data_IF_043174938845
#
_entry.id   IF_043174938845
#
_cell.length_a   1.000
_cell.length_b   1.000
_cell.length_c   1.000
_cell.angle_alpha   90.00
_cell.angle_beta   90.00
_cell.angle_gamma   90.00
#
_symmetry.space_group_name_H-M   'P 1'
#
loop_
_entity.id
_entity.type
_entity.pdbx_description
1 polymer ?
#
# COMPACT_ATOMS: atom_id res chain seq x y z
N UNK A 1 -3.66 -16.43 -18.46
CA UNK A 1 -3.80 -16.25 -17.37
C UNK A 1 -2.88 -14.97 -16.98
N UNK A 2 -1.63 -14.97 -17.09
CA UNK A 2 -0.51 -13.97 -16.46
C UNK A 2 -1.47 -12.17 -17.15
N UNK A 3 -2.22 -12.31 -18.65
CA UNK A 3 -2.09 -11.30 -19.20
C UNK A 3 -3.29 -10.68 -18.52
N UNK A 4 -4.31 -11.12 -17.76
CA UNK A 4 -5.51 -11.00 -17.32
C UNK A 4 -4.86 -10.39 -16.06
N UNK A 5 -4.25 -11.11 -15.06
CA UNK A 5 -3.41 -10.68 -13.83
C UNK A 5 -2.65 -9.10 -14.54
N UNK A 6 -2.07 -9.50 -15.16
CA UNK A 6 -0.92 -8.01 -15.24
C UNK A 6 -1.73 -6.91 -15.64
N UNK A 7 -3.13 -6.77 -16.18
CA UNK A 7 -3.96 -5.67 -16.47
C UNK A 7 -3.96 -4.87 -15.18
N UNK A 8 -3.76 -5.52 -13.97
CA UNK A 8 -3.95 -5.15 -12.84
C UNK A 8 -2.99 -4.21 -11.98
N UNK A 9 -1.42 -4.44 -12.96
CA UNK A 9 -0.01 -3.72 -12.57
C UNK A 9 -0.02 -2.98 -13.86
N UNK A 10 -0.27 -1.64 -13.51
CA UNK A 10 0.06 -0.21 -14.19
C UNK A 10 1.09 0.05 -14.79
N UNK A 11 2.01 -0.28 -14.15
CA UNK A 11 3.45 0.23 -14.50
C UNK A 11 4.20 -1.21 -14.55
N UNK A 12 4.60 -1.66 -15.46
CA UNK A 12 5.24 -2.92 -15.65
C UNK A 12 6.87 -2.54 -15.74
N UNK A 13 7.26 -1.46 -15.92
CA UNK A 13 9.08 -1.24 -16.42
C UNK A 13 9.29 -0.62 -14.75
N UNK A 14 8.74 -0.96 -13.41
CA UNK A 14 9.26 -0.55 -12.52
C UNK A 14 10.49 -2.03 -11.65
N UNK A 15 11.71 -1.98 -11.41
CA UNK A 15 12.30 -3.16 -11.28
C UNK A 15 11.24 -3.74 -9.46
N UNK A 16 10.20 -4.64 -9.87
CA UNK A 16 9.80 -5.39 -9.04
C UNK A 16 10.80 -7.04 -8.96
N UNK A 17 10.32 -7.17 -7.55
CA UNK A 17 11.00 -8.57 -7.01
C UNK A 17 9.54 -8.99 -7.18
N UNK A 18 9.71 -9.95 -7.89
CA UNK A 18 8.68 -11.75 -7.97
C UNK A 18 9.11 -12.71 -7.35
N UNK A 19 8.03 -13.31 -6.70
CA UNK A 19 8.03 -14.80 -6.48
C UNK A 19 6.98 -15.34 -7.23
N UNK A 20 7.27 -16.21 -7.59
CA UNK A 20 6.35 -17.44 -8.32
C UNK A 20 6.54 -18.87 -7.74
N UNK A 21 5.35 -19.14 -6.81
CA UNK A 21 5.43 -19.97 -5.79
C UNK A 21 5.20 -21.51 -5.98
N UNK A 22 5.39 -22.27 -6.17
CA UNK A 22 4.58 -23.56 -6.99
C UNK A 22 5.02 -23.50 -8.68
N UNK A 23 6.15 -23.10 -9.07
CA UNK A 23 5.90 -22.73 -10.56
C UNK A 23 5.95 -23.64 -11.28
N UNK A 24 5.94 -25.50 -10.94
CA UNK A 24 5.77 -26.28 -11.90
C UNK A 24 6.64 -26.24 -12.89
N UNK A 25 6.65 -25.79 -13.39
CA UNK A 25 7.76 -25.89 -14.69
C UNK A 25 8.52 -24.44 -14.64
N UNK A 26 8.59 -23.47 -14.44
CA UNK A 26 8.57 -22.14 -14.70
C UNK A 26 8.58 -21.89 -15.63
N UNK A 27 7.43 -22.11 -16.67
CA UNK A 27 6.97 -20.89 -17.59
C UNK A 27 6.24 -19.78 -16.94
N UNK A 28 5.63 -19.70 -15.85
CA UNK A 28 4.69 -18.84 -15.70
C UNK A 28 5.98 -17.37 -15.07
N UNK A 29 7.03 -17.75 -14.68
CA UNK A 29 8.43 -17.33 -14.27
C UNK A 29 8.47 -16.64 -15.69
N UNK A 30 9.10 -17.14 -16.40
CA UNK A 30 9.56 -17.16 -18.07
C UNK A 30 8.13 -15.77 -18.51
N UNK A 31 7.18 -16.16 -18.51
CA UNK A 31 6.04 -15.32 -18.78
C UNK A 31 5.87 -13.89 -18.00
N UNK A 32 6.55 -13.86 -17.03
CA UNK A 32 7.01 -12.69 -16.14
C UNK A 32 8.17 -11.98 -16.49
N UNK A 33 9.16 -12.55 -16.88
CA UNK A 33 10.60 -12.03 -17.40
C UNK A 33 10.22 -11.12 -18.29
N UNK A 34 9.45 -11.68 -19.17
CA UNK A 34 9.03 -10.61 -20.92
C UNK A 34 7.99 -10.02 -20.73
N UNK A 35 6.92 -10.10 -19.31
CA UNK A 35 6.38 -8.67 -19.23
C UNK A 35 6.74 -7.74 -18.25
N UNK A 36 8.03 -7.91 -17.68
CA UNK A 36 8.33 -7.28 -16.70
C UNK A 36 9.85 -7.07 -17.07
N UNK A 37 10.44 -6.02 -17.40
CA UNK A 37 11.72 -6.13 -18.38
C UNK A 37 12.64 -5.71 -17.45
N UNK A 38 12.52 -5.19 -16.36
CA UNK A 38 13.28 -5.26 -14.67
C UNK A 38 13.56 -5.87 -13.99
N UNK A 39 12.44 -6.80 -13.61
CA UNK A 39 11.83 -7.32 -12.71
C UNK A 39 13.03 -8.75 -12.41
N UNK A 40 13.45 -8.94 -10.91
CA UNK A 40 13.45 -9.97 -10.38
C UNK A 40 12.85 -11.12 -10.37
N UNK A 41 12.73 -12.06 -10.48
CA UNK A 41 12.03 -13.33 -10.31
C UNK A 41 12.77 -14.63 -9.65
N UNK A 42 12.01 -15.13 -8.41
CA UNK A 42 12.32 -15.98 -7.40
C UNK A 42 11.14 -17.14 -7.89
N UNK A 43 11.83 -18.10 -8.63
CA UNK A 43 10.87 -19.45 -8.63
C UNK A 43 10.78 -20.86 -7.25
N UNK A 44 10.09 -21.16 -6.94
CA UNK A 44 9.94 -22.30 -6.01
C UNK A 44 9.42 -23.32 -6.55
N UNK A 45 9.92 -24.60 -6.44
CA UNK A 45 9.90 -25.62 -7.28
C UNK A 45 10.80 -26.62 -5.67
N UNK A 46 9.37 -28.12 -5.48
CA UNK A 46 9.85 -28.80 -4.74
C UNK A 46 9.90 -30.42 -5.54
N UNK A 47 8.90 -30.49 -6.94
CA UNK A 47 8.94 -31.80 -7.20
C UNK A 47 9.89 -31.87 -8.19
N UNK A 48 10.41 -33.63 -7.73
CA UNK A 48 11.22 -34.23 -8.19
C UNK A 48 11.24 -34.27 -9.92
N UNK A 49 9.96 -34.68 -9.81
CA UNK A 49 9.35 -34.44 -11.69
C UNK A 49 9.67 -33.40 -12.25
N UNK A 50 9.20 -32.19 -12.08
CA UNK A 50 9.37 -31.49 -12.69
C UNK A 50 10.69 -30.36 -12.60
N UNK A 51 11.72 -30.30 -11.61
CA UNK A 51 12.74 -30.07 -11.43
C UNK A 51 13.71 -29.70 -12.66
N UNK A 52 14.10 -30.91 -13.26
CA UNK A 52 15.29 -30.57 -14.25
C UNK A 52 14.07 -29.92 -15.47
N UNK A 53 13.11 -29.78 -15.77
CA UNK A 53 11.95 -29.53 -16.64
C UNK A 53 12.11 -27.60 -16.16
N UNK A 54 12.13 -27.11 -15.25
CA UNK A 54 12.61 -26.20 -14.56
C UNK A 54 13.85 -25.35 -14.78
N UNK A 55 15.26 -26.11 -14.46
CA UNK A 55 16.25 -26.12 -15.06
C UNK A 55 16.57 -25.78 -16.12
N UNK A 56 16.26 -26.87 -16.91
CA UNK A 56 16.26 -26.14 -18.86
C UNK A 56 14.88 -25.23 -19.43
N UNK A 57 14.41 -24.73 -18.67
CA UNK A 57 13.48 -23.87 -19.12
C UNK A 57 13.96 -22.24 -19.06
N UNK A 58 14.55 -21.91 -17.96
CA UNK A 58 15.14 -21.23 -17.43
C UNK A 58 16.80 -21.13 -17.98
N UNK A 59 17.07 -21.82 -18.57
CA UNK A 59 18.64 -21.70 -18.74
C UNK A 59 19.23 -20.49 -19.77
N UNK A 60 18.18 -19.99 -20.74
CA UNK A 60 18.86 -18.49 -21.10
C UNK A 60 18.31 -17.17 -20.12
N UNK A 61 17.57 -17.63 -18.93
CA UNK A 61 16.83 -16.31 -18.31
C UNK A 61 17.45 -16.34 -17.18
N UNK A 62 18.52 -16.75 -16.66
CA UNK A 62 19.78 -16.95 -15.39
C UNK A 62 19.88 -15.54 -15.27
N UNK A 63 19.66 -14.19 -15.73
CA UNK A 63 20.03 -13.03 -15.73
C UNK A 63 19.37 -12.42 -14.76
N UNK A 64 17.69 -13.34 -14.34
CA UNK A 64 16.58 -12.52 -13.98
C UNK A 64 16.08 -13.59 -13.35
N UNK A 65 16.30 -14.61 -13.74
CA UNK A 65 15.33 -15.80 -12.84
C UNK A 65 16.16 -16.52 -12.59
N UNK A 66 15.77 -16.92 -10.48
CA UNK A 66 16.44 -17.54 -9.51
C UNK A 66 16.01 -18.77 -9.54
N UNK A 67 15.81 -20.14 -9.75
CA UNK A 67 15.14 -21.32 -8.86
C UNK A 67 15.31 -21.49 -7.92
N UNK A 68 14.78 -21.75 -6.74
CA UNK A 68 14.88 -22.29 -5.73
C UNK A 68 13.99 -23.49 -5.35
N UNK A 69 14.95 -24.92 -4.73
CA UNK A 69 14.67 -26.18 -4.87
C UNK A 69 14.15 -26.07 -3.48
N UNK A 70 12.62 -26.99 -3.59
CA UNK A 70 12.16 -27.20 -1.87
C UNK A 70 11.15 -26.54 -1.50
N UNK A 71 10.37 -27.07 -0.78
CA UNK A 71 8.48 -26.99 -0.46
C UNK A 71 8.78 -25.48 -0.10
N UNK A 72 7.62 -25.00 0.29
CA UNK A 72 7.74 -23.05 0.79
C UNK A 72 6.68 -23.85 2.37
N UNK A 73 6.98 -23.07 3.37
CA UNK A 73 6.08 -23.68 4.07
C UNK A 73 6.10 -22.04 5.56
N UNK A 74 5.42 -22.54 6.69
CA UNK A 74 6.03 -21.83 7.73
C UNK A 74 7.28 -21.89 8.82
N UNK A 75 7.88 -23.28 8.30
CA UNK A 75 9.06 -23.62 9.00
C UNK A 75 10.23 -23.85 7.88
N UNK A 76 11.44 -23.87 8.04
CA UNK A 76 12.80 -24.18 7.40
C UNK A 76 13.28 -25.67 8.01
N UNK A 77 13.43 -26.74 7.39
CA UNK A 77 13.70 -27.95 7.46
C UNK A 77 13.43 -28.75 6.15
N UNK A 78 12.62 -30.05 6.74
CA UNK A 78 12.25 -31.08 6.07
C UNK A 78 10.94 -31.81 6.26
N UNK A 79 10.39 -31.63 4.95
CA UNK A 79 8.45 -31.94 5.15
C UNK A 79 8.47 -33.07 4.11
N UNK A 80 7.17 -33.80 4.51
CA UNK A 80 6.82 -35.00 3.61
C UNK A 80 6.31 -34.19 2.11
N UNK A 81 6.31 -34.63 1.27
CA UNK A 81 5.75 -34.22 -0.19
C UNK A 81 5.08 -35.38 -0.86
N UNK A 82 4.60 -35.35 -1.42
CA UNK A 82 3.35 -35.99 -2.10
C UNK A 82 3.24 -35.91 -3.64
N UNK A 83 3.95 -35.93 -4.62
CA UNK A 83 4.22 -35.92 -5.88
C UNK A 83 3.10 -36.72 -6.43
N UNK A 84 2.77 -36.37 -7.61
CA UNK A 84 1.84 -36.82 -8.42
C UNK A 84 2.64 -38.20 -9.24
N UNK A 85 2.40 -39.23 -9.12
CA UNK A 85 2.59 -40.56 -9.84
C UNK A 85 1.88 -40.30 -11.07
N UNK A 86 2.49 -39.50 -12.21
CA UNK A 86 2.29 -39.10 -13.47
C UNK A 86 1.63 -40.26 -14.48
N UNK A 87 2.39 -41.62 -14.32
CA UNK A 87 2.34 -42.77 -14.98
C UNK A 87 0.41 -43.95 -14.54
N UNK A 88 0.64 -43.23 -13.44
CA UNK A 88 -0.75 -43.89 -12.50
C UNK A 88 -1.87 -43.05 -12.67
N UNK A 89 -1.51 -41.76 -12.46
CA UNK A 89 -2.55 -41.02 -12.17
C UNK A 89 -3.76 -40.66 -13.74
N UNK A 90 -4.76 -40.77 -13.20
CA UNK A 90 -5.86 -40.61 -14.14
C UNK A 90 -6.78 -39.33 -14.24
N UNK A 91 -6.17 -38.44 -15.61
CA UNK A 91 -6.48 -37.47 -16.29
C UNK A 91 -6.16 -37.36 -17.34
N UNK A 92 -7.14 -35.78 -17.70
CA UNK A 92 -7.43 -35.72 -18.72
C UNK A 92 -5.69 -34.57 -19.04
N UNK A 93 -4.67 -34.63 -18.57
CA UNK A 93 -3.53 -34.00 -18.39
C UNK A 93 -2.71 -34.65 -19.56
N UNK A 94 -2.05 -34.79 -20.60
CA UNK A 94 -1.19 -35.42 -20.93
C UNK A 94 0.06 -35.59 -20.44
N UNK A 95 0.46 -34.38 -19.29
CA UNK A 95 1.54 -34.80 -18.75
C UNK A 95 1.53 -35.51 -17.54
N UNK A 96 0.15 -36.13 -17.07
CA UNK A 96 -0.29 -36.81 -15.97
C UNK A 96 -0.17 -35.82 -14.99
N UNK A 97 -0.97 -34.65 -14.70
CA UNK A 97 -0.65 -33.42 -13.83
C UNK A 97 -0.02 -33.74 -13.02
N UNK A 98 1.18 -33.24 -12.89
CA UNK A 98 2.57 -33.15 -11.66
C UNK A 98 2.45 -31.60 -11.15
N UNK A 99 1.48 -30.75 -11.40
CA UNK A 99 0.87 -29.62 -11.15
C UNK A 99 -0.24 -30.02 -9.70
N UNK A 100 -0.80 -30.93 -9.64
CA UNK A 100 -1.43 -31.09 -8.57
C UNK A 100 -1.13 -32.03 -7.29
N UNK A 101 0.44 -31.52 -7.41
CA UNK A 101 0.82 -32.34 -6.21
C UNK A 101 1.27 -31.90 -5.03
N UNK A 102 1.23 -31.80 -4.08
CA UNK A 102 0.93 -30.84 -2.48
C UNK A 102 1.81 -31.99 -1.69
N UNK A 103 2.04 -30.94 -0.30
CA UNK A 103 2.51 -31.01 0.86
C UNK A 103 1.43 -31.84 1.86
N UNK A 104 -0.08 -31.74 1.50
CA UNK A 104 -1.20 -32.36 2.10
C UNK A 104 -1.34 -33.96 0.75
N UNK A 105 -2.06 -34.99 1.43
CA UNK A 105 -2.41 -36.36 1.23
C UNK A 105 -4.07 -36.03 0.26
N UNK A 106 -3.53 -36.38 -1.60
CA UNK A 106 -5.76 -35.99 -1.42
C UNK A 106 -6.72 -37.08 -0.89
N UNK A 107 -7.98 -36.76 -0.51
CA UNK A 107 -8.88 -37.38 0.22
C UNK A 107 -9.60 -37.57 -0.83
N UNK A 108 -9.30 -37.77 -2.46
CA UNK A 108 -10.24 -38.70 -3.20
C UNK A 108 -11.87 -37.90 -3.17
N UNK A 109 -11.58 -36.98 -2.82
CA UNK A 109 -13.05 -36.22 -3.09
C UNK A 109 -13.30 -36.06 -4.38
N UNK A 110 -12.10 -35.43 -5.01
CA UNK A 110 -12.62 -34.84 -6.16
C UNK A 110 -12.71 -35.77 -7.74
N UNK A 111 -13.87 -35.74 -7.93
CA UNK A 111 -13.94 -36.97 -9.03
C UNK A 111 -13.74 -36.68 -10.51
N UNK A 112 -13.15 -35.18 -10.74
CA UNK A 112 -12.71 -35.17 -12.65
C UNK A 112 -11.31 -35.81 -12.30
N UNK A 113 -11.12 -36.25 -11.37
CA UNK A 113 -8.95 -36.84 -11.55
C UNK A 113 -9.55 -38.01 -10.50
N UNK A 114 -8.28 -38.62 -11.00
CA UNK A 114 -7.96 -39.83 -9.89
C UNK A 114 -6.43 -39.84 -9.46
N UNK A 115 -6.16 -39.26 -8.63
CA UNK A 115 -4.63 -38.97 -8.50
C UNK A 115 -4.28 -40.35 -7.40
N UNK A 116 -2.90 -40.94 -7.85
CA UNK A 116 -2.02 -41.73 -7.51
C UNK A 116 -1.05 -40.96 -7.16
N UNK A 117 -0.43 -40.40 -5.72
CA UNK A 117 0.96 -39.88 -5.30
C UNK A 117 1.35 -40.79 -4.51
N UNK A 118 2.81 -40.72 -4.58
CA UNK A 118 4.07 -40.99 -4.01
C UNK A 118 4.59 -39.97 -2.97
N UNK A 119 5.38 -40.62 -2.18
CA UNK A 119 5.43 -40.28 -0.91
C UNK A 119 6.98 -40.07 -0.57
N UNK A 120 7.49 -38.69 -0.22
CA UNK A 120 9.11 -38.20 -0.48
C UNK A 120 9.18 -37.58 0.75
N UNK A 121 10.65 -37.43 1.18
CA UNK A 121 11.13 -36.42 2.09
C UNK A 121 11.52 -35.21 0.93
N UNK A 122 11.60 -34.06 1.27
CA UNK A 122 12.37 -33.08 0.68
C UNK A 122 12.51 -31.82 1.65
N UNK A 123 13.21 -30.88 1.65
CA UNK A 123 13.65 -29.76 2.13
C UNK A 123 12.70 -28.67 1.85
N UNK A 124 12.14 -27.67 3.00
CA UNK A 124 11.37 -26.86 2.85
C UNK A 124 12.06 -25.72 3.75
N UNK A 125 11.35 -24.68 3.31
CA UNK A 125 11.75 -23.40 3.81
C UNK A 125 10.76 -22.47 3.81
N UNK A 126 10.88 -21.29 4.37
CA UNK A 126 10.39 -20.36 5.03
C UNK A 126 10.77 -19.25 3.76
N UNK A 127 9.82 -18.36 3.49
CA UNK A 127 9.80 -17.13 2.99
C UNK A 127 10.55 -16.05 3.22
N UNK A 128 10.85 -15.79 4.44
CA UNK A 128 11.66 -14.83 5.26
C UNK A 128 13.31 -14.89 5.21
N UNK A 129 13.41 -16.35 5.09
CA UNK A 129 14.38 -17.42 5.59
C UNK A 129 15.54 -17.14 4.31
N UNK A 130 14.17 -17.42 2.91
CA UNK A 130 14.88 -17.36 1.55
C UNK A 130 15.23 -15.52 1.82
N UNK A 131 14.49 -14.49 1.63
CA UNK A 131 14.81 -13.47 1.64
C UNK A 131 16.05 -12.88 2.12
N UNK A 132 16.18 -13.21 3.15
CA UNK A 132 17.25 -12.82 4.05
C UNK A 132 18.64 -13.61 3.53
N UNK A 133 18.56 -15.20 3.24
CA UNK A 133 19.55 -15.79 2.19
C UNK A 133 19.76 -15.03 1.02
N UNK A 134 19.45 -14.69 0.30
CA UNK A 134 19.46 -14.14 -1.14
C UNK A 134 19.76 -12.36 -0.99
N UNK A 135 19.23 -11.74 0.24
CA UNK A 135 19.65 -10.75 0.08
C UNK A 135 18.64 -9.71 -0.19
N UNK A 136 16.99 -10.02 -0.70
CA UNK A 136 16.06 -9.37 -1.44
C UNK A 136 15.73 -8.15 -0.32
N UNK A 137 15.61 -7.35 -0.63
CA UNK A 137 15.29 -6.13 0.16
C UNK A 137 13.59 -6.27 0.73
N UNK A 138 12.88 -6.32 -0.44
CA UNK A 138 11.61 -6.67 0.15
C UNK A 138 10.62 -7.95 -1.55
N UNK A 139 9.66 -8.03 -1.44
CA UNK A 139 8.73 -8.80 -2.41
C UNK A 139 7.67 -7.70 -2.52
N UNK A 140 7.14 -7.70 -3.84
CA UNK A 140 6.43 -7.17 -4.42
C UNK A 140 5.14 -7.64 -5.19
N UNK A 141 5.84 -8.89 -5.79
CA UNK A 141 4.02 -9.34 -6.38
C UNK A 141 4.43 -11.16 -5.67
N UNK A 142 3.12 -11.87 -5.62
CA UNK A 142 3.11 -13.38 -5.43
C UNK A 142 2.42 -13.89 -6.70
N UNK A 143 3.01 -14.60 -7.25
CA UNK A 143 2.29 -15.82 -7.85
C UNK A 143 2.50 -17.08 -7.49
N UNK A 144 1.26 -17.62 -6.87
CA UNK A 144 1.19 -18.72 -5.67
C UNK A 144 -0.29 -19.66 -6.39
N UNK A 145 0.27 -20.55 -6.40
CA UNK A 145 -0.57 -22.33 -6.38
C UNK A 145 0.51 -23.61 -5.69
N UNK A 146 -0.15 -23.54 -4.49
CA UNK A 146 0.79 -24.90 -3.86
C UNK A 146 -0.36 -26.07 -3.97
N UNK A 147 -1.21 -25.89 -4.52
CA UNK A 147 -2.23 -26.87 -3.90
C UNK A 147 -2.85 -27.17 -2.42
N UNK A 148 -3.06 -26.04 -1.92
CA UNK A 148 -3.38 -26.21 -0.35
C UNK A 148 -2.67 -25.38 0.47
N UNK A 149 -1.40 -25.63 0.51
CA UNK A 149 -0.02 -24.84 1.66
C UNK A 149 0.17 -23.63 1.07
N UNK A 150 -1.06 -22.52 0.60
CA UNK A 150 -1.60 -20.89 0.14
C UNK A 150 -0.59 -19.95 2.08
N UNK A 151 -1.64 -20.38 2.76
CA UNK A 151 -1.60 -19.83 4.23
C UNK A 151 -0.18 -20.04 4.72
N UNK A 152 0.46 -21.67 4.78
CA UNK A 152 1.16 -21.94 5.30
C UNK A 152 2.52 -21.11 4.59
N UNK A 153 2.43 -20.87 3.54
CA UNK A 153 3.36 -20.06 2.59
C UNK A 153 3.38 -18.45 3.20
N UNK A 154 2.27 -17.64 2.90
CA UNK A 154 2.04 -16.71 3.88
C UNK A 154 2.39 -16.13 5.16
N UNK A 155 2.65 -17.02 6.17
CA UNK A 155 3.18 -17.25 7.47
C UNK A 155 4.42 -17.23 7.74
N UNK A 156 5.00 -18.46 6.73
CA UNK A 156 6.39 -18.39 6.22
C UNK A 156 6.89 -16.74 5.55
N UNK A 157 6.16 -15.98 5.17
CA UNK A 157 6.35 -14.55 5.02
C UNK A 157 6.96 -13.94 6.00
N UNK A 158 6.06 -13.76 6.88
CA UNK A 158 6.17 -13.03 8.24
C UNK A 158 5.39 -11.48 7.87
N UNK A 159 6.62 -11.23 8.60
CA UNK A 159 6.89 -9.16 8.53
C UNK A 159 6.87 -8.90 6.67
N UNK A 160 7.33 -9.19 5.83
CA UNK A 160 7.27 -9.04 4.36
C UNK A 160 6.03 -9.26 3.80
N UNK A 161 4.95 -9.78 4.12
CA UNK A 161 3.87 -9.58 3.64
C UNK A 161 3.17 -7.67 3.56
N UNK A 162 3.64 -7.26 4.52
CA UNK A 162 3.00 -5.69 4.60
C UNK A 162 3.62 -5.28 3.27
N UNK A 163 4.43 -5.15 2.78
CA UNK A 163 5.32 -5.07 1.58
C UNK A 163 5.02 -5.28 0.64
N UNK A 164 4.37 -6.82 0.17
CA UNK A 164 3.54 -7.22 -1.14
C UNK A 164 2.38 -6.22 -1.57
N UNK A 165 2.86 -6.08 -2.71
CA UNK A 165 1.83 -5.00 -3.71
C UNK A 165 0.33 -5.95 -4.14
N UNK A 166 1.15 -6.77 -5.01
CA UNK A 166 0.01 -7.90 -5.57
C UNK A 166 -0.12 -8.98 -5.08
N UNK A 167 -0.77 -9.65 -4.98
CA UNK A 167 -1.14 -11.31 -5.28
C UNK A 167 -1.96 -11.92 -6.50
N UNK A 168 -1.46 -13.07 -7.33
CA UNK A 168 -2.48 -14.37 -7.31
C UNK A 168 -2.10 -15.09 -7.13
N UNK A 169 -3.32 -15.57 -5.98
CA UNK A 169 -3.28 -16.92 -5.64
C UNK A 169 -4.36 -18.04 -5.68
N UNK A 170 -4.20 -19.46 -6.08
CA UNK A 170 -5.30 -20.26 -6.47
C UNK A 170 -5.90 -20.76 -5.21
N UNK A 171 -7.37 -20.64 -4.97
CA UNK A 171 -8.28 -20.85 -3.96
C UNK A 171 -8.71 -21.99 -3.92
N UNK A 172 -8.99 -23.07 -2.98
CA UNK A 172 -10.05 -23.80 -3.23
C UNK A 172 -11.44 -23.56 -2.27
N UNK A 173 -12.89 -23.62 -2.80
CA UNK A 173 -13.76 -23.78 -2.22
C UNK A 173 -14.19 -25.73 -1.88
N UNK A 174 -13.67 -26.58 -2.47
CA UNK A 174 -13.81 -27.74 -2.06
C UNK A 174 -12.48 -28.12 -1.74
N UNK A 175 -12.60 -29.35 -0.72
CA UNK A 175 -11.14 -29.66 -0.26
C UNK A 175 -11.29 -31.04 -0.90
N UNK A 176 -9.64 -31.09 -1.22
CA UNK A 176 -9.29 -31.78 -2.39
C UNK A 176 -8.21 -32.64 -1.89
N UNK A 177 -7.32 -32.11 -0.60
CA UNK A 177 -6.28 -32.68 0.22
C UNK A 177 -6.74 -32.62 1.45
N UNK A 178 -6.21 -33.56 2.34
CA UNK A 178 -6.72 -33.58 3.45
C UNK A 178 -5.72 -32.48 4.27
N UNK A 179 -6.73 -31.56 4.75
CA UNK A 179 -5.67 -30.39 5.58
C UNK A 179 -5.44 -29.65 5.08
N UNK A 180 -5.79 -29.27 3.83
CA UNK A 180 -5.58 -27.93 3.04
C UNK A 180 -6.51 -26.56 3.61
N UNK A 181 -5.67 -25.62 2.89
CA UNK A 181 -6.52 -24.09 3.65
C UNK A 181 -7.92 -24.23 2.52
N UNK A 182 -8.99 -23.61 3.35
CA UNK A 182 -9.89 -23.17 2.33
C UNK A 182 -10.07 -21.77 1.97
N UNK A 183 -10.68 -21.40 1.31
CA UNK A 183 -10.86 -19.92 0.80
C UNK A 183 -11.27 -18.68 2.01
N UNK A 184 -11.96 -19.11 2.84
CA UNK A 184 -12.65 -18.15 3.94
C UNK A 184 -11.50 -18.11 4.83
N UNK A 185 -11.13 -18.76 5.06
CA UNK A 185 -9.57 -19.14 5.92
C UNK A 185 -8.64 -18.07 5.55
N UNK A 186 -8.43 -18.28 3.97
CA UNK A 186 -7.10 -18.09 3.55
C UNK A 186 -7.58 -16.44 3.42
N UNK A 187 -8.64 -16.13 2.62
CA UNK A 187 -9.54 -14.79 2.36
C UNK A 187 -9.19 -13.88 3.78
N UNK A 188 -9.46 -14.88 5.01
CA UNK A 188 -9.86 -13.62 6.26
C UNK A 188 -8.21 -13.28 6.33
N UNK A 189 -7.35 -14.52 6.80
CA UNK A 189 -5.74 -14.30 6.90
C UNK A 189 -5.31 -13.03 5.64
N UNK A 190 -5.48 -12.81 4.28
CA UNK A 190 -5.11 -11.79 3.64
C UNK A 190 -5.90 -10.96 3.87
N UNK A 191 -7.15 -10.18 3.96
CA UNK A 191 -7.69 -9.15 4.42
C UNK A 191 -6.91 -8.45 5.49
N UNK A 192 -6.93 -9.41 6.89
CA UNK A 192 -6.68 -8.44 8.08
C UNK A 192 -5.31 -8.30 7.59
N UNK A 193 -4.32 -8.67 6.72
CA UNK A 193 -3.35 -8.00 6.46
C UNK A 193 -2.99 -7.02 5.06
N UNK A 194 -4.32 -6.30 5.44
CA UNK A 194 -4.67 -5.30 4.54
C UNK A 194 -4.75 -5.04 2.92
N UNK A 195 -5.23 -6.53 2.60
CA UNK A 195 -5.22 -6.65 0.94
C UNK A 195 -7.51 -6.66 0.49
N UNK A 196 -7.41 -6.44 -0.49
CA UNK A 196 -8.33 -6.22 -1.38
C UNK A 196 -8.79 -7.49 -2.37
N UNK A 197 -9.44 -8.05 -2.51
CA UNK A 197 -9.79 -8.97 -3.87
C UNK A 197 -10.18 -7.75 -5.12
N UNK A 198 -9.85 -8.28 -6.18
CA UNK A 198 -9.64 -7.34 -7.52
C UNK A 198 -10.73 -7.49 -8.67
N UNK A 199 -10.80 -8.71 -8.21
CA UNK A 199 -11.50 -9.87 -9.79
C UNK A 199 -13.08 -10.39 -9.35
N UNK A 200 -13.63 -10.98 -9.25
CA UNK A 200 -15.07 -11.57 -9.22
C UNK A 200 -14.63 -13.04 -9.02
N UNK A 201 -15.04 -13.76 -8.12
CA UNK A 201 -15.14 -15.02 -7.90
C UNK A 201 -16.38 -15.66 -7.89
N UNK A 202 -15.91 -17.17 -8.75
CA UNK A 202 -17.34 -18.11 -8.45
C UNK A 202 -16.87 -19.23 -7.55
N UNK A 203 -17.89 -18.74 -6.50
CA UNK A 203 -18.45 -19.64 -5.32
C UNK A 203 -18.60 -21.55 -6.05
N UNK A 204 -19.16 -21.77 -6.80
CA UNK A 204 -19.28 -22.49 -7.62
C UNK A 204 -18.80 -23.73 -7.99
N UNK A 205 -17.34 -23.55 -7.88
CA UNK A 205 -16.26 -24.26 -8.70
C UNK A 205 -15.20 -24.82 -7.61
N UNK A 206 -14.41 -25.98 -7.33
CA UNK A 206 -13.37 -26.34 -6.52
C UNK A 206 -12.39 -25.98 -6.44
N UNK A 207 -11.55 -24.89 -7.75
CA UNK A 207 -10.85 -23.85 -7.23
C UNK A 207 -11.04 -22.79 -8.10
N UNK A 208 -10.58 -22.06 -7.90
CA UNK A 208 -10.03 -20.13 -9.18
C UNK A 208 -9.08 -19.55 -8.61
N UNK A 209 -8.99 -18.73 -9.27
CA UNK A 209 -7.85 -17.42 -9.12
C UNK A 209 -8.57 -16.36 -8.10
N UNK A 210 -7.48 -15.89 -7.26
CA UNK A 210 -7.81 -14.81 -6.56
C UNK A 210 -6.86 -13.79 -6.25
N UNK A 211 -7.20 -12.41 -7.01
CA UNK A 211 -6.33 -11.30 -7.36
C UNK A 211 -6.77 -10.66 -6.01
N UNK A 212 -5.51 -10.54 -4.99
CA UNK A 212 -5.51 -9.46 -4.17
C UNK A 212 -4.81 -8.33 -3.78
N UNK A 213 -5.06 -7.25 -4.26
CA UNK A 213 -4.37 -5.82 -4.07
C UNK A 213 -3.76 -5.24 -2.55
N UNK A 214 -2.57 -4.70 -2.19
CA UNK A 214 -2.92 -4.07 -1.10
C UNK A 214 -3.40 -2.67 -0.98
N UNK A 215 -3.97 -2.68 0.12
CA UNK A 215 -4.42 -1.35 0.14
C UNK A 215 -3.32 -0.64 0.92
N UNK A 216 -2.00 0.10 0.85
CA UNK A 216 -1.36 0.23 1.51
C UNK A 216 -1.19 1.74 1.35
N UNK A 217 -1.21 2.71 1.90
CA UNK A 217 -0.41 3.94 1.75
C UNK A 217 0.74 4.69 2.05
N UNK A 218 1.08 5.51 2.08
CA UNK A 218 2.28 6.55 3.02
C UNK A 218 1.95 7.26 3.42
N UNK A 219 2.76 7.68 4.70
CA UNK A 219 1.92 9.33 5.69
C UNK A 219 3.11 10.33 4.67
N UNK A 220 2.63 11.56 5.17
CA UNK A 220 3.51 12.79 4.40
C UNK A 220 3.36 13.36 5.50
N UNK A 221 4.61 13.96 6.39
CA UNK A 221 4.40 15.04 7.46
C UNK A 221 5.64 15.82 7.32
N UNK A 222 4.71 17.67 6.78
CA UNK A 222 5.68 18.61 6.92
C UNK A 222 6.45 18.77 8.40
N UNK A 223 7.57 19.01 8.70
CA UNK A 223 7.85 19.39 10.11
C UNK A 223 8.35 20.73 10.09
N UNK A 224 7.82 21.78 10.26
CA UNK A 224 8.37 23.08 10.77
C UNK A 224 9.34 23.17 11.93
N UNK A 225 9.87 24.50 12.15
CA UNK A 225 10.58 24.32 13.28
C UNK A 225 10.33 24.55 14.79
N UNK A 226 9.33 24.88 14.85
CA UNK A 226 8.19 24.82 15.93
C UNK A 226 7.93 23.63 16.79
N UNK A 227 8.10 22.58 15.57
CA UNK A 227 7.48 20.92 16.10
C UNK A 227 9.11 20.31 16.29
N UNK A 228 10.13 20.44 16.25
CA UNK A 228 11.35 19.97 16.53
C UNK A 228 11.10 19.13 17.67
N UNK A 229 10.80 19.52 18.39
CA UNK A 229 10.84 19.06 20.23
C UNK A 229 9.49 17.79 20.23
N UNK A 230 8.68 17.50 20.06
CA UNK A 230 7.43 16.93 19.62
C UNK A 230 7.77 16.12 18.65
N UNK A 231 8.07 16.14 17.30
CA UNK A 231 8.05 15.59 16.59
C UNK A 231 8.67 13.78 16.35
N UNK A 232 9.05 13.76 17.69
CA UNK A 232 10.03 12.31 17.54
C UNK A 232 9.22 11.56 18.47
N UNK A 233 8.34 12.46 19.43
CA UNK A 233 6.80 11.79 19.81
C UNK A 233 5.96 11.55 19.50
N UNK A 234 5.55 12.11 18.38
CA UNK A 234 4.56 12.07 17.28
C UNK A 234 4.31 10.93 16.56
N UNK A 235 6.02 10.87 15.89
CA UNK A 235 6.48 9.47 14.97
C UNK A 235 6.09 8.51 16.12
N UNK A 236 6.74 8.41 16.89
CA UNK A 236 6.58 7.11 17.80
C UNK A 236 4.81 6.71 18.02
N UNK A 237 3.97 7.33 17.70
CA UNK A 237 2.79 7.53 18.17
C UNK A 237 1.85 7.32 17.00
N UNK A 238 2.46 7.74 15.63
CA UNK A 238 2.19 7.54 14.26
C UNK A 238 2.78 5.71 13.92
N UNK A 239 3.60 5.19 14.31
CA UNK A 239 4.13 4.08 13.84
C UNK A 239 3.68 2.91 14.62
N UNK A 240 3.15 3.31 15.97
CA UNK A 240 2.18 2.35 16.48
C UNK A 240 0.33 2.64 16.34
N UNK A 241 0.19 3.38 16.15
CA UNK A 241 -1.61 3.47 16.14
C UNK A 241 -1.63 3.29 14.95
N UNK A 242 -1.26 3.93 13.39
CA UNK A 242 -1.71 4.38 12.30
C UNK A 242 -1.57 3.20 11.74
N UNK A 243 -2.37 2.21 11.02
CA UNK A 243 -2.84 1.30 10.15
C UNK A 243 -2.44 1.14 8.74
N UNK A 244 -2.01 -0.16 8.25
CA UNK A 244 -1.76 0.26 7.33
C UNK A 244 -0.99 1.17 5.67
N UNK A 245 0.06 1.87 6.37
CA UNK A 245 1.21 2.44 6.02
C UNK A 245 2.18 1.68 5.51
N UNK A 246 3.04 2.16 4.37
CA UNK A 246 4.11 1.52 3.93
C UNK A 246 5.40 2.49 4.66
N UNK A 247 5.55 3.37 4.38
CA UNK A 247 6.59 4.53 4.40
C UNK A 247 6.01 5.79 5.24
N UNK A 248 6.98 6.42 5.74
CA UNK A 248 6.67 7.97 5.97
C UNK A 248 7.49 8.83 5.77
N UNK A 249 6.95 9.78 4.96
CA UNK A 249 8.28 10.50 4.55
C UNK A 249 7.96 12.03 5.60
N UNK A 250 8.96 12.46 5.90
CA UNK A 250 9.28 13.48 7.13
C UNK A 250 9.95 14.57 5.79
N UNK A 251 8.71 16.01 5.47
CA UNK A 251 8.86 17.37 4.71
C UNK A 251 9.76 18.15 5.74
N UNK A 252 11.13 18.22 5.79
CA UNK A 252 12.03 19.09 6.38
C UNK A 252 12.79 19.98 5.83
N UNK A 253 12.70 21.49 6.83
CA UNK A 253 13.26 22.60 6.61
C UNK A 253 14.76 22.52 6.70
N UNK A 254 15.34 21.28 7.87
CA UNK A 254 16.34 20.58 7.83
C UNK A 254 16.98 19.70 7.60
N UNK A 255 17.54 19.74 6.35
CA UNK A 255 17.88 18.41 5.75
C UNK A 255 18.79 17.59 6.61
N UNK A 256 19.42 17.76 8.01
CA UNK A 256 20.18 16.93 8.80
C UNK A 256 19.44 16.47 9.59
N UNK A 257 17.55 16.80 9.57
CA UNK A 257 17.20 16.01 10.52
C UNK A 257 16.72 14.07 9.87
N UNK A 258 17.51 13.53 10.47
CA UNK A 258 16.99 11.83 10.38
C UNK A 258 16.51 11.19 11.79
N UNK A 259 15.44 10.95 11.13
CA UNK A 259 14.70 9.89 12.40
C UNK A 259 14.62 8.57 11.73
N UNK A 260 14.72 7.56 12.44
CA UNK A 260 14.95 6.53 12.21
C UNK A 260 13.83 6.22 11.69
N UNK A 261 13.08 5.17 10.66
CA UNK A 261 12.25 4.21 10.05
C UNK A 261 11.23 5.69 9.29
N UNK A 262 12.18 6.85 9.19
CA UNK A 262 11.39 7.89 8.44
C UNK A 262 12.14 7.99 7.10
N UNK A 263 11.75 8.57 5.89
CA UNK A 263 12.40 8.97 4.99
C UNK A 263 12.32 10.61 4.79
N UNK A 264 13.16 11.40 4.70
CA UNK A 264 13.68 12.39 5.17
C UNK A 264 13.51 13.19 3.29
N UNK A 265 12.80 14.14 3.16
CA UNK A 265 12.38 14.90 1.72
C UNK A 265 12.92 16.30 2.06
N UNK A 266 13.72 16.88 1.32
CA UNK A 266 13.97 18.20 1.75
C UNK A 266 12.96 19.40 0.38
N UNK A 267 12.94 20.30 1.79
CA UNK A 267 11.96 21.03 0.70
C UNK A 267 12.54 21.83 -0.73
N UNK A 268 13.69 21.53 -0.76
CA UNK A 268 14.33 22.48 -2.15
C UNK A 268 14.00 21.48 -3.45
N UNK A 269 13.38 20.30 -3.38
CA UNK A 269 12.98 19.43 -4.85
C UNK A 269 11.52 19.71 -4.91
N UNK A 270 11.00 20.93 -3.86
CA UNK A 270 9.47 21.22 -4.16
C UNK A 270 10.03 22.94 -5.22
N UNK A 271 8.77 22.86 -6.31
CA UNK A 271 9.12 24.14 -7.00
C UNK A 271 8.64 25.63 -6.67
N UNK A 272 8.24 25.52 -5.55
CA UNK A 272 8.10 26.73 -4.37
C UNK A 272 9.28 26.91 -3.19
N UNK A 273 9.45 27.75 -2.58
CA UNK A 273 10.17 27.97 -0.92
C UNK A 273 9.37 28.98 -0.13
N UNK A 274 9.65 28.95 0.93
CA UNK A 274 8.81 30.04 1.60
C UNK A 274 9.63 31.54 0.84
N UNK A 275 10.64 31.67 0.23
CA UNK A 275 10.59 32.91 -0.18
C UNK A 275 9.87 32.88 -1.41
N UNK A 276 9.01 32.08 -1.68
CA UNK A 276 7.80 31.99 -3.09
C UNK A 276 6.73 32.62 -2.20
N UNK A 277 6.29 32.20 -0.99
CA UNK A 277 5.29 32.67 -0.59
C UNK A 277 5.43 34.04 -0.16
N UNK A 278 6.85 34.90 0.38
CA UNK A 278 7.13 35.94 0.51
C UNK A 278 6.94 36.98 -0.42
N UNK A 279 7.23 36.82 -1.73
CA UNK A 279 6.88 37.15 -2.93
C UNK A 279 5.54 37.62 -2.75
N UNK A 280 4.69 36.81 -3.06
CA UNK A 280 3.11 37.34 -3.03
C UNK A 280 2.49 37.66 -1.71
N UNK A 281 3.43 37.37 -0.44
CA UNK A 281 2.62 38.14 0.71
C UNK A 281 3.23 39.00 1.50
N UNK A 282 4.88 39.18 1.10
CA UNK A 282 5.63 39.92 2.16
C UNK A 282 6.11 38.79 3.20
N UNK A 283 6.82 39.15 4.06
CA UNK A 283 8.17 38.67 4.67
C UNK A 283 6.66 38.30 6.06
N UNK A 284 5.71 37.64 6.43
CA UNK A 284 5.05 37.67 7.62
C UNK A 284 5.32 35.95 8.55
N UNK A 285 4.73 36.32 9.64
CA UNK A 285 4.98 35.67 10.44
C UNK A 285 4.32 34.12 10.32
N UNK A 286 2.94 34.27 9.24
CA UNK A 286 2.30 32.97 8.77
C UNK A 286 3.10 32.72 7.59
N UNK A 287 3.62 32.95 7.04
CA UNK A 287 4.78 32.17 5.73
C UNK A 287 4.91 30.47 5.35
N UNK A 288 5.43 30.20 6.98
CA UNK A 288 5.46 28.87 6.98
C UNK A 288 4.09 28.27 6.84
N UNK A 289 3.09 28.79 7.16
CA UNK A 289 1.56 28.07 6.99
C UNK A 289 1.28 28.13 5.73
N UNK A 290 1.44 29.16 5.12
CA UNK A 290 1.21 28.75 3.80
C UNK A 290 1.97 27.85 2.61
N UNK A 291 3.10 27.48 3.37
CA UNK A 291 4.39 26.82 2.13
C UNK A 291 3.71 25.54 2.77
N UNK A 292 3.49 25.28 3.92
CA UNK A 292 3.14 23.87 4.54
C UNK A 292 2.21 23.43 3.40
N UNK A 293 0.88 24.20 3.44
CA UNK A 293 -0.49 23.75 2.52
C UNK A 293 0.27 23.55 0.78
N UNK A 294 0.81 24.09 0.41
CA UNK A 294 1.57 23.44 -0.87
C UNK A 294 2.36 22.30 -0.69
N UNK A 295 3.29 22.10 0.02
CA UNK A 295 4.21 21.01 0.29
C UNK A 295 3.24 19.13 0.42
N UNK A 296 1.69 19.89 0.96
CA UNK A 296 1.13 18.75 1.33
C UNK A 296 0.25 18.38 0.09
N UNK A 297 -0.03 19.41 -0.30
CA UNK A 297 -0.88 19.31 -1.70
C UNK A 297 -0.05 18.89 -3.07
N UNK A 298 1.40 18.98 -2.81
CA UNK A 298 2.92 18.69 -3.88
C UNK A 298 3.28 17.83 -3.62
N UNK A 299 3.23 16.75 -2.76
CA UNK A 299 3.67 15.75 -2.17
C UNK A 299 3.68 14.44 -3.11
N UNK A 300 2.29 14.35 -3.01
CA UNK A 300 2.00 13.30 -4.36
C UNK A 300 2.89 13.42 -5.76
N UNK A 301 3.22 15.10 -6.06
CA UNK A 301 3.75 15.12 -7.23
C UNK A 301 5.42 15.43 -7.83
N UNK A 302 6.20 15.30 -6.47
CA UNK A 302 7.23 15.66 -6.17
C UNK A 302 7.83 14.48 -5.23
N UNK A 303 7.51 14.06 -4.40
CA UNK A 303 8.10 13.10 -3.65
C UNK A 303 8.34 11.56 -4.57
N UNK A 304 9.54 11.28 -4.80
CA UNK A 304 10.18 9.88 -5.43
C UNK A 304 9.41 8.80 -4.56
N UNK A 305 8.90 7.74 -5.27
CA UNK A 305 8.70 6.68 -4.98
C UNK A 305 7.47 6.85 -3.98
N UNK A 306 7.05 7.97 -3.71
CA UNK A 306 5.76 7.69 -3.18
C UNK A 306 4.77 7.50 -3.83
N UNK A 307 3.28 6.62 -3.02
CA UNK A 307 2.12 5.99 -3.63
C UNK A 307 0.83 7.20 -4.20
N UNK A 308 0.71 6.51 -4.92
CA UNK A 308 -0.87 7.47 -5.79
C UNK A 308 -1.75 7.70 -4.35
N UNK A 309 -1.87 6.57 -2.82
CA UNK A 309 -2.54 7.47 -1.91
C UNK A 309 -1.85 7.68 -0.69
N UNK A 310 -1.78 8.59 -0.41
CA UNK A 310 -0.73 9.28 1.02
C UNK A 310 -1.84 9.56 2.03
N UNK A 311 -1.42 9.40 3.23
CA UNK A 311 -2.13 10.32 4.66
C UNK A 311 -1.55 11.47 5.07
N UNK A 312 -1.42 12.95 4.74
CA UNK A 312 -1.06 14.24 5.44
C UNK A 312 -1.66 13.77 6.92
N UNK A 313 -0.43 14.46 7.69
CA UNK A 313 -0.77 14.55 8.99
C UNK A 313 -0.08 15.63 9.26
N UNK A 314 -0.42 16.68 10.15
CA UNK A 314 0.56 17.53 11.30
C UNK A 314 1.06 17.24 12.04
N UNK A 315 2.28 17.85 12.15
CA UNK A 315 3.70 17.55 12.90
C UNK A 315 3.04 17.11 14.28
N UNK A 316 2.40 18.10 14.94
CA UNK A 316 1.82 18.22 16.12
C UNK A 316 0.46 17.26 16.64
N UNK A 317 -0.06 16.25 15.79
CA UNK A 317 -1.27 15.63 15.37
C UNK A 317 -1.09 13.65 15.97
N UNK A 318 -1.32 13.79 17.00
CA UNK A 318 -0.93 12.46 18.28
C UNK A 318 -2.08 11.55 18.07
N UNK A 319 -2.37 10.09 16.96
CA UNK A 319 -3.07 9.10 16.99
C UNK A 319 -2.43 8.61 18.23
N UNK A 320 -3.72 8.00 19.13
CA UNK A 320 -3.40 7.42 20.54
C UNK A 320 -4.09 5.88 20.28
N UNK A 321 -4.92 5.77 19.51
CA UNK A 321 -5.39 4.34 19.33
C UNK A 321 -5.27 3.84 17.44
N UNK A 322 -5.27 2.39 17.47
CA UNK A 322 -5.13 1.97 16.14
C UNK A 322 -6.03 2.67 15.41
N UNK A 323 -5.58 3.21 14.10
CA UNK A 323 -6.55 3.79 12.92
C UNK A 323 -6.36 3.37 11.94
N UNK A 324 -7.26 2.83 11.45
CA UNK A 324 -7.54 2.81 9.99
C UNK A 324 -7.54 3.99 9.04
N UNK A 325 -7.12 4.15 7.95
CA UNK A 325 -7.69 5.17 6.87
C UNK A 325 -8.51 4.75 5.42
N UNK A 326 -8.36 3.56 4.94
CA UNK A 326 -8.46 3.02 4.13
C UNK A 326 -9.58 1.72 4.05
N UNK A 327 -10.59 1.53 3.51
CA UNK A 327 -11.55 0.53 3.67
C UNK A 327 -12.39 0.10 2.60
N UNK A 328 -12.53 -1.23 2.17
CA UNK A 328 -13.59 -1.47 1.22
C UNK A 328 -13.74 -0.34 -0.21
N UNK A 329 -12.07 -0.05 -0.57
CA UNK A 329 -11.59 0.45 -1.77
C UNK A 329 -12.53 2.53 -1.46
N UNK A 330 -12.39 2.77 -0.18
CA UNK A 330 -12.73 3.88 -0.04
C UNK A 330 -11.57 4.78 0.99
N UNK A 331 -11.11 5.66 0.61
CA UNK A 331 -10.60 6.71 1.62
C UNK A 331 -11.22 6.75 2.66
N UNK A 332 -10.85 7.05 4.23
CA UNK A 332 -11.94 7.56 5.14
C UNK A 332 -11.66 8.83 5.34
N UNK A 333 -12.34 9.84 5.76
CA UNK A 333 -12.30 11.27 5.98
C UNK A 333 -13.03 11.45 7.25
N UNK A 334 -12.29 11.84 8.54
CA UNK A 334 -12.70 12.65 9.43
C UNK A 334 -13.25 13.82 8.88
N UNK A 335 -14.25 14.29 9.94
CA UNK A 335 -14.63 16.16 9.66
C UNK A 335 -14.58 16.94 11.14
N UNK A 336 -14.67 18.10 11.11
CA UNK A 336 -14.61 18.70 12.15
C UNK A 336 -15.97 20.03 11.92
N UNK A 337 -16.21 21.10 12.59
CA UNK A 337 -16.95 21.61 12.62
C UNK A 337 -17.18 23.10 12.47
N UNK A 338 -15.78 23.43 11.89
CA UNK A 338 -15.04 24.30 11.80
C UNK A 338 -15.70 25.71 10.36
N UNK A 339 -16.10 26.41 10.95
CA UNK A 339 -16.54 27.79 9.69
C UNK A 339 -15.73 28.74 10.06
N UNK A 340 -15.00 28.87 8.96
CA UNK A 340 -13.97 29.84 8.48
C UNK A 340 -14.03 30.85 7.39
N UNK A 341 -14.91 32.14 6.90
CA UNK A 341 -14.69 32.40 6.02
C UNK A 341 -14.09 32.39 4.73
N UNK A 342 -12.92 33.01 5.54
CA UNK A 342 -11.54 33.23 4.18
C UNK A 342 -11.27 32.30 3.31
N UNK A 343 -11.58 30.85 4.07
CA UNK A 343 -11.06 29.60 3.37
C UNK A 343 -12.32 29.25 1.80
N UNK A 344 -13.40 29.64 2.16
CA UNK A 344 -13.81 29.21 1.15
C UNK A 344 -14.63 30.57 0.30
N UNK A 345 -13.64 31.74 0.66
CA UNK A 345 -13.86 33.10 -0.37
C UNK A 345 -12.81 32.72 -1.04
N UNK A 346 -11.88 32.08 -0.56
CA UNK A 346 -10.17 31.53 -1.50
C UNK A 346 -10.55 30.41 -2.43
N UNK A 347 -11.17 29.35 -2.00
CA UNK A 347 -11.36 28.57 -2.47
C UNK A 347 -12.45 29.12 -4.21
N UNK A 348 -13.32 29.82 -3.90
CA UNK A 348 -14.04 30.77 -4.80
C UNK A 348 -13.45 30.96 -5.68
N UNK A 349 -12.42 31.99 -5.61
CA UNK A 349 -11.10 32.56 -5.92
C UNK A 349 -10.78 31.79 -6.90
N UNK A 350 -10.42 30.38 -6.66
CA UNK A 350 -9.44 29.84 -7.32
C UNK A 350 -10.37 29.17 -8.95
N UNK A 351 -11.45 28.68 -8.59
CA UNK A 351 -12.40 28.25 -9.66
C UNK A 351 -13.89 27.72 -8.87
N UNK A 352 -14.61 27.86 -9.82
CA UNK A 352 -16.06 27.77 -9.58
C UNK A 352 -16.91 26.95 -9.17
N UNK A 353 -15.61 25.34 -9.47
CA UNK A 353 -16.26 23.95 -8.88
C UNK A 353 -15.51 23.95 -7.28
N UNK A 354 -14.88 24.83 -6.66
CA UNK A 354 -14.31 24.68 -5.56
C UNK A 354 -15.12 25.56 -4.49
N UNK A 355 -16.13 24.86 -3.98
CA UNK A 355 -17.29 25.12 -3.15
C UNK A 355 -17.56 24.66 -1.86
N UNK A 356 -18.36 25.06 -0.53
CA UNK A 356 -18.14 24.40 0.72
C UNK A 356 -19.60 23.41 -0.04
N UNK A 357 -19.66 22.45 0.30
CA UNK A 357 -20.43 21.26 -0.13
C UNK A 357 -21.86 21.08 0.90
N UNK A 358 -20.90 20.20 2.18
CA UNK A 358 -21.64 20.04 3.25
C UNK A 358 -21.44 21.08 4.51
N UNK A 359 -22.41 20.82 5.66
CA UNK A 359 -22.33 21.51 7.18
C UNK A 359 -21.03 20.71 7.80
N UNK A 360 -20.32 20.20 7.31
CA UNK A 360 -19.48 19.27 7.58
C UNK A 360 -17.65 20.72 7.15
N UNK A 361 -16.57 20.18 8.72
CA UNK A 361 -15.38 20.76 7.88
C UNK A 361 -14.19 19.79 7.93
N UNK A 362 -13.73 20.01 6.65
CA UNK A 362 -12.39 19.12 6.58
C UNK A 362 -11.19 19.22 7.39
N UNK A 363 -11.26 20.46 7.89
CA UNK A 363 -10.35 20.88 9.29
C UNK A 363 -10.11 20.25 10.67
N UNK A 364 -9.56 18.92 10.06
CA UNK A 364 -9.01 17.76 11.12
C UNK A 364 -8.00 17.31 11.18
N UNK A 365 -6.94 17.79 10.93
CA UNK A 365 -5.24 17.94 11.54
C UNK A 365 -4.72 16.89 10.76
N UNK A 366 -5.59 16.09 9.22
CA UNK A 366 -5.08 15.06 8.77
C UNK A 366 -6.07 14.90 7.68
N UNK A 367 -5.17 14.13 6.22
CA UNK A 367 -6.23 13.99 5.52
C UNK A 367 -5.79 12.73 4.92
N UNK A 368 -6.73 11.73 3.93
CA UNK A 368 -6.23 10.81 2.95
C UNK A 368 -6.33 11.89 1.52
N UNK A 369 -5.13 12.17 0.93
CA UNK A 369 -4.64 12.59 -0.20
C UNK A 369 -4.83 11.59 -1.55
N UNK A 370 -5.35 11.24 -2.39
CA UNK A 370 -4.85 10.54 -3.85
C UNK A 370 -4.20 11.64 -4.85
N UNK A 371 -3.26 11.04 -5.54
CA UNK A 371 -2.33 12.55 -6.36
C UNK A 371 -2.78 12.77 -7.61
N UNK A 372 -4.12 11.81 -8.22
CA UNK A 372 -4.86 11.67 -9.24
C UNK A 372 -6.05 12.77 -8.64
N UNK A 373 -6.35 12.87 -7.94
CA UNK A 373 -7.53 14.09 -7.65
C UNK A 373 -6.74 15.19 -7.41
N UNK A 374 -5.72 15.47 -6.85
CA UNK A 374 -4.84 16.50 -6.31
C UNK A 374 -4.48 17.02 -8.12
N UNK A 375 -4.43 16.36 -8.97
CA UNK A 375 -3.87 16.82 -10.29
C UNK A 375 -5.14 17.41 -11.30
N UNK A 376 -6.37 16.34 -10.80
CA UNK A 376 -7.96 17.26 -11.45
C UNK A 376 -7.62 18.56 -10.88
N UNK A 377 -7.27 18.92 -9.39
CA UNK A 377 -7.67 20.51 -8.97
C UNK A 377 -6.46 21.35 -9.76
N UNK A 378 -5.14 20.73 -9.89
CA UNK A 378 -3.96 21.41 -10.06
C UNK A 378 -4.24 21.79 -11.32
N UNK A 379 -4.63 20.51 -12.41
CA UNK A 379 -4.84 21.32 -13.73
C UNK A 379 -5.75 21.81 -14.44
N UNK A 380 -7.03 21.65 -13.02
CA UNK A 380 -8.04 22.51 -13.95
C UNK A 380 -8.13 24.33 -12.98
N UNK A 381 -7.52 24.59 -11.98
CA UNK A 381 -6.52 25.94 -11.83
C UNK A 381 -5.70 26.22 -12.31
N UNK A 382 -4.35 25.66 -13.10
CA UNK A 382 -3.67 26.37 -13.82
C UNK A 382 -4.48 26.24 -15.58
N UNK A 383 -5.46 25.83 -15.93
CA UNK A 383 -6.03 25.88 -17.23
C UNK A 383 -6.57 26.76 -17.12
N UNK A 384 -7.13 26.98 -15.91
CA UNK A 384 -8.49 28.90 -16.06
C UNK A 384 -7.75 30.07 -15.77
N UNK A 385 -6.18 30.18 -15.01
CA UNK A 385 -5.65 31.18 -15.10
C UNK A 385 -4.44 31.08 -15.71
N UNK A 386 -4.09 29.87 -16.50
CA UNK A 386 -3.11 30.29 -17.78
C UNK A 386 -1.45 30.43 -16.62
N UNK A 387 -1.29 30.08 -15.03
CA UNK A 387 -0.33 30.19 -14.68
C UNK A 387 0.22 29.01 -13.59
N UNK A 388 0.91 28.56 -12.66
CA UNK A 388 1.00 27.25 -12.14
C UNK A 388 0.33 27.38 -10.69
N UNK A 389 -0.13 26.39 -10.14
CA UNK A 389 -1.26 26.29 -9.65
C UNK A 389 -0.58 27.36 -7.75
N UNK A 390 0.38 26.50 -7.68
CA UNK A 390 1.34 27.31 -6.52
C UNK A 390 1.08 28.58 -6.42
N UNK A 391 1.39 30.17 -7.80
CA UNK A 391 1.24 31.20 -7.75
C UNK A 391 0.05 31.66 -7.73
N UNK A 392 -1.05 31.14 -8.39
CA UNK A 392 -2.19 31.20 -7.73
C UNK A 392 -3.12 30.80 -6.97
N UNK A 393 -2.77 29.78 -6.13
CA UNK A 393 -3.04 29.76 -4.76
C UNK A 393 -2.51 30.69 -3.99
N UNK A 394 -1.26 31.61 -4.01
CA UNK A 394 -0.62 32.04 -3.58
C UNK A 394 -1.74 33.21 -3.45
N UNK A 395 -1.60 34.04 -4.93
CA UNK A 395 -2.30 35.40 -5.21
C UNK A 395 -3.45 35.75 -4.46
N UNK A 396 -3.90 34.29 -4.32
CA UNK A 396 -5.66 34.54 -4.48
C UNK A 396 -6.47 34.56 -2.84
N UNK A 397 -4.93 34.31 -2.09
CA UNK A 397 -5.43 34.09 -0.90
C UNK A 397 -5.92 35.70 0.01
N UNK A 398 -7.55 35.66 0.62
CA UNK A 398 -8.13 36.38 0.66
C UNK A 398 -7.40 37.11 2.39
N UNK A 399 -6.61 36.70 3.03
CA UNK A 399 -6.55 36.89 4.62
C UNK A 399 -4.97 36.97 4.86
N UNK A 400 -3.81 37.28 4.20
CA UNK A 400 -2.42 37.09 4.47
C UNK A 400 -1.86 36.99 5.51
N UNK A 401 -2.85 37.87 6.90
CA UNK A 401 -2.54 37.77 8.22
C UNK A 401 -2.73 36.61 8.83
N UNK A 402 -3.79 36.41 9.17
CA UNK A 402 -4.55 35.41 9.30
C UNK A 402 -4.58 34.20 8.47
N UNK A 403 -5.71 33.42 8.46
CA UNK A 403 -5.81 31.54 7.89
C UNK A 403 -6.68 31.92 6.63
N UNK A 404 -6.17 32.46 5.47
CA UNK A 404 -6.97 32.88 4.37
C UNK A 404 -6.91 31.80 3.31
N UNK A 405 -6.44 30.45 3.68
CA UNK A 405 -6.50 29.31 2.76
C UNK A 405 -6.52 27.78 3.80
N UNK A 406 -6.97 26.74 2.80
CA UNK A 406 -7.20 25.69 3.57
C UNK A 406 -7.45 24.57 2.58
N UNK A 407 -5.79 23.96 2.52
CA UNK A 407 -5.86 22.93 1.74
C UNK A 407 -7.01 21.80 2.14
N UNK A 408 -7.00 21.61 3.71
CA UNK A 408 -8.27 20.70 3.50
C UNK A 408 -9.16 20.62 3.21
N UNK A 409 -10.13 22.05 3.43
CA UNK A 409 -11.49 22.62 3.33
C UNK A 409 -11.78 21.99 1.51
N UNK A 410 -10.42 22.91 0.97
CA UNK A 410 -10.53 22.49 -0.84
C UNK A 410 -10.75 21.12 -1.08
N UNK A 411 -9.87 20.60 -0.52
CA UNK A 411 -9.79 19.34 -0.89
C UNK A 411 -10.76 18.27 -0.17
N UNK A 412 -11.33 18.30 0.61
CA UNK A 412 -12.64 17.69 1.38
C UNK A 412 -13.68 17.75 0.34
N UNK A 413 -13.96 19.30 0.40
CA UNK A 413 -15.22 19.57 -0.33
C UNK A 413 -15.04 19.14 -1.57
N UNK A 414 -14.25 19.34 -2.54
CA UNK A 414 -13.84 18.96 -4.16
C UNK A 414 -14.42 17.00 -4.29
N UNK A 415 -13.65 16.74 -3.05
CA UNK A 415 -14.15 15.00 -2.85
C UNK A 415 -15.60 14.69 -2.74
N UNK A 416 -16.01 15.38 -1.61
CA UNK A 416 -17.18 14.84 -1.46
C UNK A 416 -18.61 15.85 -2.65
N UNK A 417 -17.85 16.83 -3.47
CA UNK A 417 -18.87 16.98 -4.55
C UNK A 417 -18.44 16.44 -6.09
N UNK A 418 -17.24 16.26 -5.98
CA UNK A 418 -16.73 15.23 -7.40
C UNK A 418 -16.97 13.74 -7.52
N UNK A 419 -16.19 13.42 -6.62
CA UNK A 419 -15.75 12.07 -6.23
C UNK A 419 -16.91 11.61 -4.84
N UNK A 420 -17.92 11.60 -4.59
CA UNK A 420 -18.60 10.77 -3.96
C UNK A 420 -18.63 9.43 -3.25
N UNK A 421 -18.35 8.69 -4.45
CA UNK A 421 -18.20 7.25 -4.41
C UNK A 421 -17.02 6.59 -3.90
N UNK A 422 -15.94 8.11 -3.69
CA UNK A 422 -14.26 6.89 -3.63
C UNK A 422 -14.20 7.49 -2.36
N UNK A 423 -14.96 8.04 -1.48
CA UNK A 423 -14.34 8.60 -0.05
C UNK A 423 -15.53 7.78 0.23
N UNK A 424 -15.44 7.64 2.53
CA UNK A 424 -16.68 7.49 3.13
C UNK A 424 -16.10 8.66 4.11
N UNK A 425 -17.29 9.17 4.69
CA UNK A 425 -16.89 10.20 5.65
C UNK A 425 -17.19 9.03 7.38
N UNK A 426 -16.29 9.64 8.40
CA UNK A 426 -16.42 8.88 9.26
C UNK A 426 -16.35 9.99 10.73
N UNK A 427 -16.48 9.75 11.62
CA UNK A 427 -16.28 10.66 13.19
C UNK A 427 -14.76 9.65 13.94
N UNK A 428 -14.13 10.43 13.75
CA UNK A 428 -13.19 9.90 15.22
C UNK A 428 -13.27 11.12 16.58
N UNK A 429 -13.17 10.84 17.60
CA UNK A 429 -13.14 11.33 18.80
C UNK A 429 -11.98 12.20 18.83
N UNK A 430 -11.86 13.52 19.06
CA UNK A 430 -10.88 14.32 19.08
C UNK A 430 -10.72 15.71 19.99
N UNK A 431 -9.36 16.19 19.68
CA UNK A 431 -9.34 17.66 20.58
C UNK A 431 -7.98 18.12 19.93
N UNK A 432 -8.15 19.21 19.95
CA UNK A 432 -6.95 20.30 20.45
C UNK A 432 -6.66 20.60 21.62
N UNK A 433 -5.37 20.39 22.19
CA UNK A 433 -5.04 20.20 23.45
C UNK A 433 -3.27 21.01 23.73
N UNK A 434 -4.12 22.00 24.65
CA UNK A 434 -2.93 22.74 25.44
C UNK A 434 -1.46 22.02 26.48
N UNK A 435 -1.91 20.75 26.92
CA UNK A 435 -1.59 19.57 27.08
C UNK A 435 -1.02 18.27 26.27
N UNK A 436 0.27 17.53 27.03
CA UNK A 436 0.60 16.58 25.76
C UNK A 436 -0.06 15.77 26.83
N UNK A 437 -1.18 15.45 26.74
CA UNK A 437 -1.48 13.69 28.00
C UNK A 437 -1.88 13.11 26.52
N UNK A 438 -0.99 12.03 26.59
CA UNK A 438 -1.10 10.86 25.78
C UNK A 438 -1.68 9.55 26.03
N UNK A 439 -2.04 10.08 27.10
CA UNK A 439 -3.56 9.06 28.65
C UNK A 439 -4.47 9.38 28.17
N UNK A 440 -5.57 9.27 27.31
CA UNK A 440 -6.44 10.06 26.96
C UNK A 440 -7.59 8.54 26.12
N UNK A 441 -8.67 9.01 26.22
CA UNK A 441 -9.65 8.05 25.59
C UNK A 441 -10.17 8.87 23.58
N UNK A 442 -9.59 9.86 24.08
CA UNK A 442 -9.38 10.47 22.86
C UNK A 442 -9.02 9.79 21.46
N UNK A 443 -9.30 9.14 20.07
CA UNK A 443 -8.62 8.51 18.75
C UNK A 443 -7.74 9.20 18.38
N UNK A 444 -7.37 10.59 18.71
CA UNK A 444 -6.14 11.36 18.39
C UNK A 444 -6.29 12.77 18.92
N UNK A 445 -4.75 13.63 18.98
CA UNK A 445 -5.44 14.74 19.86
C UNK A 445 -4.15 15.73 18.85
N UNK A 446 -4.48 17.14 18.91
CA UNK A 446 -3.30 17.73 17.91
C UNK A 446 -2.67 19.26 18.99
N UNK A 447 -1.71 19.16 19.51
CA UNK A 447 -0.63 19.84 20.44
C UNK A 447 -0.35 21.08 19.64
N UNK A 448 -1.14 21.63 19.37
CA UNK A 448 -0.95 23.03 18.34
C UNK A 448 0.75 24.17 18.99
N UNK A 449 1.54 24.49 18.83
CA UNK A 449 3.09 24.78 19.21
C UNK A 449 2.28 26.48 19.88
N UNK A 450 1.34 26.64 18.98
CA UNK A 450 0.93 28.42 19.94
C UNK A 450 -0.14 28.12 21.19
N UNK A 451 -0.68 27.14 20.93
CA UNK A 451 -1.44 26.38 22.79
C UNK A 451 -0.82 26.14 23.46
N UNK A 452 0.91 25.98 23.68
CA UNK A 452 1.54 24.94 24.47
C UNK A 452 1.92 26.12 25.40
N UNK A 453 1.56 25.42 26.40
CA UNK A 453 1.54 25.91 27.85
C UNK A 453 3.41 26.07 28.23
N UNK A 454 3.68 27.67 28.33
CA UNK A 454 5.25 27.85 28.04
C UNK A 454 5.83 27.13 29.65
N UNK A 455 6.22 26.21 29.48
CA UNK A 455 7.39 25.87 30.44
C UNK A 455 8.07 26.76 31.08
#
# INVERSE_FOLDING_TARGET
MINNYCSYIPDKTKPYVIFDIGSRDCQQSIEFYNNFPNAKIYAFECNPNTLDICKKNIENYKDRITLIEGAVCDYDGEITFYPINQEKTITTWKDGNPGASSIFLSNGTYKAEHYIQDEIKTNCHRLDSVIHKYNIKNVDIIWMDLQGAELLALKGLGNFLKQVKYMHIEVSHGEMYSGQVMFDELNDYIISNNFSIKNKLNMNVWQEDAIYENNMFDIVIPIGPNDIDVVKTQLEYTKKNIVGYRNIYIICYDETLQIDGCISIPEKIFPFSIETVAEYHGKLDRNGWYLQQLLKLYAGLVIPDILDKYLVLDSDTFFLKPTIFYKEGKCLYNHGVEYHMPYFNHMNRLHEDLKKYVNKSGICHHMMFETKYIKEIIDMIEKKHNDFFYNVFLLNVVDINGSGASEYEMYFNYMLFKHPTKIAIRELKWKNANTLSLDSDYDYISYHWHMRDKK
#
